data_IF_373069420443
#
_entry.id   IF_373069420443
#
_cell.length_a   1.000
_cell.length_b   1.000
_cell.length_c   1.000
_cell.angle_alpha   90.00
_cell.angle_beta   90.00
_cell.angle_gamma   90.00
#
_symmetry.space_group_name_H-M   'P 1'
#
loop_
_entity.id
_entity.type
_entity.pdbx_description
1 polymer ?
#
# COMPACT_ATOMS: atom_id res chain seq x y z
N UNK A 1 -1.39 28.10 -8.49
CA UNK A 1 -1.67 27.07 -8.09
C UNK A 1 -3.19 26.37 -8.12
N UNK A 2 -3.40 25.72 -9.24
CA UNK A 2 -4.87 25.19 -9.26
C UNK A 2 -5.34 24.17 -8.07
N UNK A 3 -6.37 23.95 -7.25
CA UNK A 3 -6.58 22.84 -6.44
C UNK A 3 -6.47 21.56 -7.32
N UNK A 4 -6.88 21.40 -8.47
CA UNK A 4 -6.21 20.15 -9.07
C UNK A 4 -4.96 19.48 -8.48
N UNK A 5 -4.05 20.68 -8.96
CA UNK A 5 -2.87 20.70 -8.92
C UNK A 5 -2.01 19.78 -7.95
N UNK A 6 -2.94 20.66 -6.45
CA UNK A 6 -2.15 20.60 -5.21
C UNK A 6 -2.45 19.13 -5.01
N UNK A 7 -3.81 18.65 -5.25
CA UNK A 7 -4.48 17.30 -4.90
C UNK A 7 -3.65 16.22 -5.81
N UNK A 8 -3.31 16.38 -6.68
CA UNK A 8 -2.17 15.43 -7.28
C UNK A 8 -0.88 15.54 -6.68
N UNK A 9 -0.64 17.08 -6.44
CA UNK A 9 0.78 16.59 -5.63
C UNK A 9 0.48 16.05 -4.60
N UNK A 10 -0.02 16.04 -3.79
CA UNK A 10 -0.41 15.48 -2.54
C UNK A 10 -0.23 14.37 -2.50
N UNK A 11 -1.39 13.90 -3.36
CA UNK A 11 -1.12 12.07 -3.86
C UNK A 11 0.18 11.75 -4.04
N UNK A 12 0.85 12.13 -4.73
CA UNK A 12 2.20 11.76 -5.34
C UNK A 12 1.79 11.03 -6.64
N UNK A 13 0.88 11.54 -7.64
CA UNK A 13 0.71 11.05 -8.90
C UNK A 13 1.02 12.00 -9.69
N UNK A 14 1.44 11.34 -11.15
CA UNK A 14 2.04 12.14 -12.15
C UNK A 14 0.83 12.57 -12.90
N UNK A 15 0.72 13.87 -13.73
CA UNK A 15 -0.40 13.94 -14.90
C UNK A 15 -0.88 12.58 -15.49
N UNK A 16 -0.11 11.84 -16.04
CA UNK A 16 -0.10 10.69 -16.93
C UNK A 16 -0.83 9.31 -16.36
N UNK A 17 -0.40 9.00 -14.86
CA UNK A 17 -1.45 8.57 -13.79
C UNK A 17 -2.67 9.13 -13.49
N UNK A 18 -3.49 9.93 -13.43
CA UNK A 18 -4.11 11.16 -13.25
C UNK A 18 -5.02 10.72 -14.79
N UNK A 19 -4.33 10.98 -15.50
CA UNK A 19 -5.05 10.77 -17.14
C UNK A 19 -5.83 9.30 -17.27
N UNK A 20 -4.95 8.58 -17.31
CA UNK A 20 -5.06 7.01 -17.41
C UNK A 20 -6.27 6.65 -16.03
N UNK A 21 -6.07 6.79 -15.01
CA UNK A 21 -7.31 6.33 -13.73
C UNK A 21 -8.71 7.73 -13.95
N UNK A 22 -8.85 8.65 -14.77
CA UNK A 22 -9.55 9.55 -15.12
C UNK A 22 -10.15 8.71 -16.74
N UNK A 23 -9.16 7.87 -17.31
CA UNK A 23 -10.09 7.50 -19.00
C UNK A 23 -9.60 8.57 -20.11
N UNK A 24 -9.00 9.67 -19.68
CA UNK A 24 -9.05 10.58 -20.22
C UNK A 24 -7.35 11.00 -20.93
N UNK A 25 -7.41 11.64 -22.07
CA UNK A 25 -5.69 11.52 -22.47
C UNK A 25 -5.21 12.49 -21.68
N UNK A 26 -3.99 12.47 -21.75
CA UNK A 26 -3.06 13.25 -21.18
C UNK A 26 -3.00 15.32 -21.17
N UNK A 27 -3.62 14.94 -22.74
CA UNK A 27 -3.57 16.41 -23.40
C UNK A 27 -4.56 17.26 -22.58
N UNK A 28 -6.05 16.24 -22.32
CA UNK A 28 -7.10 16.91 -21.38
C UNK A 28 -6.80 17.02 -20.35
N UNK A 29 -6.57 16.55 -19.53
CA UNK A 29 -5.92 16.58 -18.07
C UNK A 29 -5.11 17.88 -17.63
N UNK A 30 -3.83 17.75 -18.53
CA UNK A 30 -3.16 18.83 -18.66
C UNK A 30 -4.07 20.16 -18.94
N UNK A 31 -5.16 20.50 -19.58
CA UNK A 31 -5.57 21.64 -20.18
C UNK A 31 -6.72 21.52 -18.98
N UNK A 32 -7.36 20.59 -18.07
CA UNK A 32 -8.31 20.97 -16.74
C UNK A 32 -7.23 21.35 -15.55
N UNK A 33 -5.80 20.77 -15.65
CA UNK A 33 -4.90 21.35 -14.23
C UNK A 33 -4.18 22.58 -14.65
N UNK A 34 -4.01 23.49 -16.00
CA UNK A 34 -3.65 24.80 -16.22
C UNK A 34 -4.18 25.68 -16.42
N UNK A 35 -5.21 25.22 -17.09
CA UNK A 35 -6.41 26.37 -17.33
C UNK A 35 -7.41 26.51 -16.75
N UNK A 36 -7.26 28.19 -15.97
CA UNK A 36 -8.40 28.44 -15.04
C UNK A 36 -9.82 28.70 -15.78
N UNK A 37 -10.06 28.60 -16.69
CA UNK A 37 -11.67 28.87 -17.35
C UNK A 37 -11.80 27.48 -16.90
N UNK A 38 -11.55 26.38 -16.94
CA UNK A 38 -12.05 24.93 -16.62
C UNK A 38 -12.21 24.57 -15.42
N UNK A 39 -11.65 25.54 -14.50
CA UNK A 39 -12.14 25.20 -12.93
C UNK A 39 -13.66 25.16 -12.79
N UNK A 40 -14.32 24.70 -11.91
CA UNK A 40 -16.04 24.72 -12.22
C UNK A 40 -16.76 24.03 -13.16
N UNK A 41 -16.00 23.82 -13.68
CA UNK A 41 -17.01 22.87 -15.22
C UNK A 41 -17.56 21.40 -14.53
N UNK A 42 -18.21 20.88 -14.75
CA UNK A 42 -18.75 19.93 -14.42
C UNK A 42 -17.93 18.75 -14.79
N UNK A 43 -16.93 18.63 -15.38
CA UNK A 43 -15.96 17.63 -15.96
C UNK A 43 -14.57 17.99 -15.47
N UNK A 44 -14.31 19.23 -14.68
CA UNK A 44 -13.23 19.95 -13.73
C UNK A 44 -13.74 18.90 -12.44
N UNK A 45 -14.83 19.75 -12.11
CA UNK A 45 -15.71 18.80 -11.01
C UNK A 45 -15.40 17.30 -10.72
N UNK A 46 -15.75 16.90 -12.06
CA UNK A 46 -15.75 15.26 -11.71
C UNK A 46 -14.12 14.78 -11.59
N UNK A 47 -13.25 14.85 -11.83
CA UNK A 47 -12.05 15.19 -11.61
C UNK A 47 -11.14 15.30 -10.73
N UNK A 48 -12.09 16.08 -10.25
CA UNK A 48 -11.62 16.79 -8.91
C UNK A 48 -11.74 15.85 -7.75
N UNK A 49 -13.51 15.36 -7.82
CA UNK A 49 -14.16 14.52 -6.77
C UNK A 49 -13.64 12.96 -7.15
N UNK A 50 -13.34 12.68 -7.75
CA UNK A 50 -12.97 11.31 -8.20
C UNK A 50 -11.33 10.88 -7.66
N UNK A 51 -10.40 12.34 -8.53
CA UNK A 51 -8.79 12.26 -7.50
C UNK A 51 -9.28 12.51 -6.17
N UNK A 52 -9.90 13.00 -5.63
CA UNK A 52 -10.12 13.06 -4.01
C UNK A 52 -10.28 11.73 -3.22
N UNK A 53 -10.62 10.96 -4.25
CA UNK A 53 -11.66 9.57 -3.52
C UNK A 53 -10.61 9.13 -3.74
N UNK A 54 -9.62 8.74 -4.76
CA UNK A 54 -8.81 8.20 -5.13
C UNK A 54 -7.34 7.52 -3.77
N UNK A 55 -7.07 6.67 -3.80
CA UNK A 55 -6.62 6.43 -2.54
C UNK A 55 -5.41 5.98 -3.98
N UNK A 56 -3.92 6.72 -4.02
CA UNK A 56 -2.38 6.62 -4.36
C UNK A 56 -2.11 5.23 -4.73
N UNK A 57 -2.43 4.71 -3.29
CA UNK A 57 -1.94 3.30 -2.43
C UNK A 57 -3.11 2.32 -2.56
N UNK A 58 -3.25 1.11 -3.70
CA UNK A 58 -4.25 0.49 -3.52
C UNK A 58 -3.21 -1.34 -4.08
N UNK A 59 -4.09 -2.07 -3.57
CA UNK A 59 -3.78 -3.27 -3.95
C UNK A 59 -2.81 -3.66 -5.13
N UNK A 60 -2.97 -3.40 -5.94
CA UNK A 60 -2.47 -2.70 -7.49
C UNK A 60 -1.64 -2.13 -7.81
N UNK A 61 -1.81 -0.49 -7.14
CA UNK A 61 -0.76 0.31 -7.36
C UNK A 61 -0.18 1.08 -5.98
N UNK A 62 0.80 1.59 -6.73
CA UNK A 62 1.88 2.46 -5.54
C UNK A 62 2.71 1.65 -4.97
N UNK A 63 3.27 2.15 -4.40
CA UNK A 63 4.37 1.05 -3.41
C UNK A 63 4.63 2.12 -2.29
N UNK A 64 4.44 1.40 -0.99
CA UNK A 64 4.88 2.18 0.58
C UNK A 64 6.30 1.71 1.00
N UNK A 65 6.55 2.92 1.72
CA UNK A 65 7.65 2.28 2.32
C UNK A 65 7.97 1.65 3.47
N UNK A 66 8.67 1.00 3.67
CA UNK A 66 8.95 -0.21 5.33
C UNK A 66 8.50 0.76 6.47
N UNK A 67 9.06 2.08 6.68
CA UNK A 67 8.79 2.48 7.51
C UNK A 67 7.18 2.65 8.16
N UNK A 68 5.95 3.02 6.76
CA UNK A 68 4.77 2.96 6.78
C UNK A 68 4.24 1.59 6.67
N UNK A 69 4.77 0.62 6.67
CA UNK A 69 4.54 -0.82 6.60
C UNK A 69 4.58 -1.09 8.46
N UNK A 70 6.21 -0.82 8.41
CA UNK A 70 5.95 -0.91 10.36
C UNK A 70 5.21 -0.02 11.00
N UNK A 71 5.05 1.02 10.55
CA UNK A 71 4.13 1.58 11.60
C UNK A 71 2.72 1.76 11.71
N UNK A 72 1.96 1.13 10.17
CA UNK A 72 0.68 0.52 10.19
C UNK A 72 0.23 -1.05 10.84
N UNK A 73 1.61 -2.03 10.56
CA UNK A 73 1.04 -3.14 11.63
C UNK A 73 1.86 -3.07 12.62
N UNK A 74 2.26 -2.09 13.44
CA UNK A 74 2.03 -2.05 14.49
C UNK A 74 0.93 -1.30 15.69
N UNK A 75 0.20 -0.53 14.38
CA UNK A 75 -1.15 0.06 15.36
C UNK A 75 -2.36 -0.89 15.28
N UNK A 76 -1.93 -2.27 13.99
CA UNK A 76 -2.55 -3.21 14.39
C UNK A 76 -2.52 -4.43 15.39
N UNK A 77 -1.16 -4.45 15.59
CA UNK A 77 -0.72 -5.65 16.74
C UNK A 77 -1.13 -5.37 18.09
N UNK A 78 -1.40 -3.65 18.61
CA UNK A 78 -1.65 -2.85 20.04
C UNK A 78 -3.38 -4.27 19.97
N UNK A 79 -4.06 -4.70 19.09
CA UNK A 79 -5.12 -5.76 19.71
C UNK A 79 -4.50 -7.03 19.36
N UNK A 80 -3.58 -7.33 19.59
CA UNK A 80 -3.49 -8.86 19.14
C UNK A 80 -2.11 -9.28 19.84
N UNK A 81 -1.75 -10.27 20.83
CA UNK A 81 -0.63 -10.97 20.93
C UNK A 81 0.27 -11.13 20.32
N UNK A 82 1.43 -10.53 19.61
CA UNK A 82 2.13 -10.44 18.67
C UNK A 82 3.68 -11.03 19.25
N UNK A 83 4.39 -11.70 19.43
CA UNK A 83 5.51 -11.78 19.71
C UNK A 83 7.06 -10.72 19.18
N UNK A 84 6.80 -11.42 17.41
CA UNK A 84 7.30 -10.70 16.67
C UNK A 84 6.95 -10.76 15.41
N UNK A 85 7.43 -9.51 14.11
CA UNK A 85 7.12 -9.63 13.37
C UNK A 85 8.06 -9.36 12.00
N UNK A 86 8.36 -10.23 10.60
CA UNK A 86 9.47 -9.49 10.25
C UNK A 86 8.54 -9.73 8.79
N UNK A 87 9.16 -8.39 7.87
CA UNK A 87 8.81 -7.78 6.74
C UNK A 87 9.97 -8.92 5.56
N UNK A 88 9.36 -9.69 4.96
CA UNK A 88 10.30 -10.48 4.00
C UNK A 88 10.27 -9.77 2.48
N UNK A 89 10.45 -10.60 1.50
CA UNK A 89 10.52 -10.53 0.47
C UNK A 89 10.62 -9.22 -0.65
N UNK A 90 9.79 -9.09 -1.67
CA UNK A 90 10.24 -7.76 -2.47
C UNK A 90 10.42 -6.54 -1.33
N UNK A 91 9.29 -6.14 -0.86
CA UNK A 91 9.85 -4.70 0.22
C UNK A 91 11.10 -5.14 0.82
N UNK A 92 11.71 -5.81 1.62
CA UNK A 92 12.37 -5.91 2.22
C UNK A 92 13.74 -6.15 1.49
N UNK A 93 14.05 -6.16 0.47
CA UNK A 93 15.22 -6.73 -0.52
C UNK A 93 14.68 -5.16 -1.76
N UNK A 94 14.46 -4.44 -1.00
CA UNK A 94 14.02 -3.02 -1.78
C UNK A 94 13.72 -3.38 -3.68
N UNK A 95 13.19 -4.36 -3.51
CA UNK A 95 12.10 -4.81 -5.09
C UNK A 95 11.01 -4.48 -5.35
N UNK A 96 10.24 -4.09 -4.32
CA UNK A 96 8.89 -4.25 -4.86
C UNK A 96 8.54 -3.45 -6.00
N UNK A 97 7.83 -3.48 -6.97
CA UNK A 97 6.79 -3.25 -7.80
C UNK A 97 5.31 -2.65 -7.41
N UNK A 98 5.02 -1.72 -7.96
CA UNK A 98 3.27 -1.45 -7.58
C UNK A 98 2.53 -2.63 -7.28
N UNK A 99 2.52 -3.62 -7.76
CA UNK A 99 1.40 -4.80 -8.02
C UNK A 99 2.38 -5.88 -7.01
N UNK A 100 3.41 -5.24 -6.02
CA UNK A 100 4.00 -6.46 -5.06
C UNK A 100 2.90 -6.28 -4.00
N UNK A 101 2.99 -7.68 -3.54
CA UNK A 101 2.42 -8.14 -1.98
C UNK A 101 3.09 -7.52 -1.04
N UNK A 102 3.30 -7.42 0.19
CA UNK A 102 3.31 -7.53 1.45
C UNK A 102 3.45 -8.79 1.93
N UNK A 103 5.08 -9.26 2.29
CA UNK A 103 5.12 -10.48 3.00
C UNK A 103 5.41 -10.49 4.21
N UNK A 104 4.91 -10.86 5.34
CA UNK A 104 5.18 -10.69 6.56
C UNK A 104 4.94 -12.29 6.98
N UNK A 105 6.00 -12.59 7.65
CA UNK A 105 6.23 -13.52 9.30
C UNK A 105 5.64 -12.71 10.33
N UNK A 106 4.55 -13.60 11.01
CA UNK A 106 4.20 -13.21 12.38
C UNK A 106 4.02 -14.29 13.24
N UNK A 107 4.97 -14.04 14.26
CA UNK A 107 5.13 -14.88 15.37
C UNK A 107 3.70 -14.84 16.61
N UNK A 108 3.02 -15.54 16.82
CA UNK A 108 1.80 -15.08 17.62
C UNK A 108 0.98 -16.68 18.56
N UNK A 109 0.62 -16.76 19.11
CA UNK A 109 -0.44 -17.49 19.54
C UNK A 109 -1.74 -17.31 18.81
N UNK A 110 -2.11 -16.35 18.65
CA UNK A 110 -3.66 -16.29 17.63
C UNK A 110 -3.30 -17.22 16.55
N UNK A 111 -4.85 -17.87 16.03
CA UNK A 111 -5.09 -18.99 15.36
C UNK A 111 -6.72 -18.81 15.18
N UNK A 112 -6.87 -19.76 13.61
CA UNK A 112 -8.06 -19.55 13.30
C UNK A 112 -8.73 -18.66 12.75
N UNK A 113 -10.12 -17.94 13.11
CA UNK A 113 -10.89 -16.85 12.65
C UNK A 113 -9.93 -15.33 13.12
N UNK A 114 -9.61 -15.68 14.22
CA UNK A 114 -8.68 -14.41 15.08
C UNK A 114 -7.79 -13.92 13.99
N UNK A 115 -6.99 -15.27 13.66
CA UNK A 115 -5.54 -15.22 12.82
C UNK A 115 -5.90 -14.42 11.41
N UNK A 116 -7.40 -14.67 10.71
CA UNK A 116 -7.57 -14.45 9.67
C UNK A 116 -8.28 -12.57 9.58
N UNK A 117 -8.78 -12.17 10.59
CA UNK A 117 -8.88 -10.93 11.12
C UNK A 117 -7.93 -9.65 11.53
N UNK A 118 -6.59 -10.77 11.84
CA UNK A 118 -5.30 -9.68 11.86
C UNK A 118 -4.92 -9.97 10.58
N UNK A 119 -4.99 -10.95 9.29
CA UNK A 119 -4.27 -10.40 8.02
C UNK A 119 -5.35 -9.60 7.11
N UNK A 120 -6.47 -9.37 7.16
CA UNK A 120 -7.80 -8.69 7.03
C UNK A 120 -7.06 -7.46 7.69
N UNK A 121 -7.12 -6.73 8.67
CA UNK A 121 -7.00 -5.53 9.47
C UNK A 121 -5.30 -5.02 9.02
N UNK A 122 -4.25 -5.97 8.76
CA UNK A 122 -3.15 -5.44 7.88
C UNK A 122 -3.43 -5.18 6.61
N UNK A 123 -4.60 -6.16 5.41
CA UNK A 123 -4.48 -5.88 4.24
C UNK A 123 -5.15 -4.37 4.26
N UNK A 124 -6.17 -4.21 5.33
CA UNK A 124 -6.72 -3.16 5.25
C UNK A 124 -5.80 -1.53 5.39
N UNK A 125 -5.36 -1.99 6.51
CA UNK A 125 -4.30 -0.56 7.11
C UNK A 125 -2.91 -0.08 5.67
N UNK A 126 -2.66 -1.47 5.27
CA UNK A 126 -1.92 -0.91 4.48
C UNK A 126 -2.00 -0.62 2.86
N UNK A 127 -3.41 -0.97 2.31
CA UNK A 127 -4.07 -0.84 1.30
C UNK A 127 -3.28 -1.59 0.15
N UNK A 128 -2.54 -2.69 0.99
CA UNK A 128 -1.94 -3.52 -0.30
C UNK A 128 -2.47 -5.19 0.16
N UNK A 129 -2.23 -5.64 -0.91
CA UNK A 129 -2.26 -6.83 -0.91
C UNK A 129 -1.25 -7.74 0.05
N UNK A 130 -1.29 -8.60 1.35
CA UNK A 130 -1.05 -8.83 2.27
C UNK A 130 -1.02 -10.55 2.22
N UNK A 131 0.87 -11.17 2.61
CA UNK A 131 0.72 -13.08 2.20
C UNK A 131 1.17 -12.73 3.42
N UNK A 132 0.58 -13.48 4.50
CA UNK A 132 1.13 -13.64 5.66
C UNK A 132 1.22 -14.76 6.37
N UNK A 133 2.47 -15.08 6.83
CA UNK A 133 2.85 -16.52 7.17
C UNK A 133 2.78 -16.61 9.11
N UNK A 134 2.19 -17.88 9.29
CA UNK A 134 2.88 -17.84 10.62
C UNK A 134 4.20 -18.95 11.26
N UNK A 135 4.56 -18.95 11.87
CA UNK A 135 5.93 -20.02 12.45
C UNK A 135 5.54 -21.82 11.63
N UNK A 136 4.31 -21.88 11.77
CA UNK A 136 4.21 -23.31 11.26
C UNK A 136 4.57 -23.57 10.29
N UNK A 137 4.20 -22.90 9.02
CA UNK A 137 4.21 -22.85 7.87
C UNK A 137 5.98 -22.63 7.16
N UNK A 138 7.30 -22.46 8.21
CA UNK A 138 8.14 -22.04 7.94
C UNK A 138 9.01 -23.41 8.20
N UNK A 139 7.85 -24.23 9.03
CA UNK A 139 8.94 -25.54 9.37
C UNK A 139 9.48 -26.15 7.78
N UNK A 140 8.54 -26.15 7.31
CA UNK A 140 8.65 -27.44 6.02
C UNK A 140 9.27 -26.17 4.89
N UNK A 141 9.65 -25.41 4.90
CA UNK A 141 10.37 -24.64 4.12
C UNK A 141 11.90 -23.88 4.37
N UNK A 142 12.73 -24.48 4.43
CA UNK A 142 13.92 -24.29 4.67
C UNK A 142 14.92 -23.36 3.93
N UNK A 143 13.96 -22.59 2.48
CA UNK A 143 14.50 -22.01 1.48
C UNK A 143 13.59 -20.30 1.90
N UNK A 144 12.61 -20.53 2.36
CA UNK A 144 12.15 -19.55 2.84
C UNK A 144 12.83 -19.02 4.27
N UNK A 145 13.12 -20.40 5.28
CA UNK A 145 13.73 -19.64 6.13
C UNK A 145 14.90 -19.07 6.31
N UNK A 146 15.64 -19.29 5.00
CA UNK A 146 17.14 -18.58 4.88
C UNK A 146 16.84 -17.21 4.28
N UNK A 147 15.98 -17.09 3.19
CA UNK A 147 16.05 -16.13 2.82
C UNK A 147 15.26 -15.01 4.02
N UNK A 148 14.48 -15.18 4.89
CA UNK A 148 13.89 -14.29 5.98
C UNK A 148 15.12 -13.75 6.90
N UNK A 149 15.99 -14.63 7.37
CA UNK A 149 17.44 -14.81 7.87
C UNK A 149 17.90 -13.64 7.57
N UNK A 150 18.54 -13.97 6.16
CA UNK A 150 19.31 -13.15 5.35
C UNK A 150 18.71 -11.46 5.15
N UNK A 151 18.15 -11.71 4.52
CA UNK A 151 17.16 -10.13 3.92
C UNK A 151 15.89 -9.96 4.75
N UNK A 152 15.55 -10.72 6.07
CA UNK A 152 14.42 -10.13 6.13
C UNK A 152 14.57 -8.94 7.43
N UNK A 153 13.29 -7.94 7.46
CA UNK A 153 13.95 -6.93 8.05
C UNK A 153 12.53 -7.34 9.17
N UNK A 154 13.20 -7.31 10.77
CA UNK A 154 12.21 -6.93 12.00
C UNK A 154 11.66 -5.46 11.97
N UNK A 155 10.04 -5.78 11.98
CA UNK A 155 9.18 -4.55 12.21
C UNK A 155 8.54 -4.51 13.21
N UNK A 156 8.38 -5.81 14.38
CA UNK A 156 8.32 -5.57 15.87
C UNK A 156 8.69 -6.39 16.23
N UNK A 157 8.78 -6.60 17.97
CA UNK A 157 8.80 -7.08 18.94
C UNK A 157 10.50 -6.95 19.13
#
# INVERSE_FOLDING_TARGET
MSKLKSLRIEKKLTQQQVADLMGISLRSYKSYENDEEKIGTLKYNYIFEKLAEINPIDENHGIVDVDYIRQKCQSVFEGYEIEFCYLFGSYAKGKATPESDVDLLISTGVSGLKFYGLVEEIRVALHKKVDVLNMEQLMDNPELTKEILKDGIKIYG
#
